data_IF_108398228680
#
_entry.id   IF_108398228680
#
_cell.length_a   1.000
_cell.length_b   1.000
_cell.length_c   1.000
_cell.angle_alpha   90.00
_cell.angle_beta   90.00
_cell.angle_gamma   90.00
#
_symmetry.space_group_name_H-M   'P 1'
#
loop_
_entity.id
_entity.type
_entity.pdbx_description
1 polymer ?
#
# COMPACT_ATOMS: atom_id res chain seq x y z
N UNK A 1 -44.29 50.17 -31.71
CA UNK A 1 -44.42 49.17 -30.97
C UNK A 1 -43.22 48.43 -30.62
N UNK A 2 -41.86 48.80 -30.34
CA UNK A 2 -40.16 48.18 -30.67
C UNK A 2 -40.62 47.32 -29.34
N UNK A 3 -40.36 45.67 -29.49
CA UNK A 3 -40.46 45.07 -28.14
C UNK A 3 -38.81 44.61 -28.40
N UNK A 4 -37.85 45.56 -27.61
CA UNK A 4 -36.48 45.37 -27.29
C UNK A 4 -36.19 43.44 -26.12
N UNK A 5 -35.96 42.42 -27.16
CA UNK A 5 -35.48 40.95 -26.57
C UNK A 5 -34.08 41.72 -25.94
N UNK A 6 -34.09 41.62 -24.30
CA UNK A 6 -32.80 41.17 -23.69
C UNK A 6 -32.28 39.90 -24.01
N UNK A 7 -31.46 39.56 -24.29
CA UNK A 7 -30.56 39.03 -24.33
C UNK A 7 -29.53 38.94 -22.90
N UNK A 8 -29.92 37.80 -22.29
CA UNK A 8 -29.25 37.48 -20.98
C UNK A 8 -28.54 36.90 -20.95
N UNK A 9 -26.82 36.90 -21.30
CA UNK A 9 -25.76 36.23 -21.14
C UNK A 9 -25.23 35.14 -19.81
N UNK A 10 -26.19 34.55 -19.26
CA UNK A 10 -25.69 33.46 -18.24
C UNK A 10 -24.31 32.96 -18.44
N UNK A 11 -23.14 33.51 -18.15
CA UNK A 11 -21.58 32.60 -18.09
C UNK A 11 -22.49 32.12 -16.73
N UNK A 12 -21.98 30.81 -17.06
CA UNK A 12 -21.59 29.59 -16.16
C UNK A 12 -20.32 29.37 -16.06
N UNK A 13 -19.83 30.38 -15.10
CA UNK A 13 -18.58 30.48 -14.38
C UNK A 13 -18.59 29.25 -13.92
N UNK A 14 -18.04 27.66 -14.75
CA UNK A 14 -18.23 26.37 -13.92
C UNK A 14 -16.65 26.30 -13.07
N UNK A 15 -17.07 27.07 -11.44
CA UNK A 15 -16.07 27.33 -10.65
C UNK A 15 -15.72 26.11 -9.83
N UNK A 16 -15.44 25.17 -10.93
CA UNK A 16 -15.06 23.92 -9.99
C UNK A 16 -14.53 24.39 -8.61
N UNK A 17 -15.64 23.97 -7.54
CA UNK A 17 -14.62 24.22 -6.16
C UNK A 17 -13.31 23.26 -5.82
N UNK A 18 -11.98 24.31 -6.46
CA UNK A 18 -10.86 23.37 -5.75
C UNK A 18 -10.81 23.80 -4.67
N UNK A 19 -10.59 22.40 -3.75
CA UNK A 19 -10.28 22.54 -2.59
C UNK A 19 -8.78 23.21 -1.96
N UNK A 20 -9.57 24.47 -1.60
CA UNK A 20 -8.85 25.30 -1.13
C UNK A 20 -7.07 25.14 -0.03
N UNK A 21 -6.28 24.63 -0.85
CA UNK A 21 -5.18 24.18 0.10
C UNK A 21 -5.08 24.53 1.34
N UNK A 22 -4.73 24.11 2.23
CA UNK A 22 -4.90 24.80 3.44
C UNK A 22 -3.00 24.72 3.99
N UNK A 23 -1.97 24.27 3.23
CA UNK A 23 -0.84 24.65 3.59
C UNK A 23 -0.37 25.64 2.39
N UNK A 24 0.34 26.47 2.54
CA UNK A 24 0.91 27.90 2.44
C UNK A 24 2.28 27.47 1.13
N UNK A 25 2.25 28.19 0.04
CA UNK A 25 3.65 27.46 -0.51
C UNK A 25 5.06 27.75 0.45
N UNK A 26 4.65 28.76 0.66
CA UNK A 26 5.90 29.09 1.94
C UNK A 26 6.46 27.97 2.91
N UNK A 27 5.16 27.50 3.23
CA UNK A 27 5.21 26.29 4.51
C UNK A 27 5.21 25.02 4.02
N UNK A 28 5.26 25.09 2.36
CA UNK A 28 5.53 23.78 1.79
C UNK A 28 7.01 23.22 1.71
N UNK A 29 7.31 24.97 1.40
CA UNK A 29 8.93 24.69 0.80
C UNK A 29 9.85 24.46 2.10
N UNK A 30 9.26 25.33 3.36
CA UNK A 30 9.38 25.07 4.99
C UNK A 30 9.78 23.21 5.02
N UNK A 31 8.43 22.95 4.87
CA UNK A 31 8.41 21.17 5.36
C UNK A 31 9.60 20.61 4.80
N UNK A 32 9.33 20.91 3.45
CA UNK A 32 10.53 20.15 2.24
C UNK A 32 11.46 20.23 3.05
N UNK A 33 12.54 21.58 3.60
CA UNK A 33 13.70 21.86 3.77
C UNK A 33 13.57 20.86 5.29
N UNK A 34 12.42 20.79 6.08
CA UNK A 34 12.69 20.24 7.55
C UNK A 34 13.06 18.80 7.20
N UNK A 35 12.01 17.93 5.94
CA UNK A 35 12.75 16.57 6.13
C UNK A 35 13.98 16.50 5.30
N UNK A 36 14.36 17.31 4.46
CA UNK A 36 15.92 17.67 4.31
C UNK A 36 17.00 17.55 5.13
N UNK A 37 16.67 18.60 6.37
CA UNK A 37 17.72 18.29 7.46
C UNK A 37 17.48 17.77 8.44
N UNK A 38 16.38 16.94 8.69
CA UNK A 38 16.42 16.18 9.73
C UNK A 38 16.79 14.84 9.58
N UNK A 39 16.85 14.29 7.75
CA UNK A 39 17.16 13.42 7.02
C UNK A 39 18.82 13.65 7.19
N UNK A 40 19.51 14.71 6.46
CA UNK A 40 20.74 15.13 6.58
C UNK A 40 21.46 14.73 7.91
N UNK A 41 21.17 14.90 8.98
CA UNK A 41 21.65 14.89 10.62
C UNK A 41 21.02 13.83 11.30
N UNK A 42 19.99 13.20 10.76
CA UNK A 42 19.63 11.86 11.71
C UNK A 42 19.70 10.26 10.89
N UNK A 43 19.73 10.41 9.40
CA UNK A 43 19.29 8.87 8.75
C UNK A 43 21.10 8.61 8.71
N UNK A 44 21.12 7.25 9.27
CA UNK A 44 22.32 6.67 9.47
C UNK A 44 22.76 5.71 8.49
N UNK A 45 21.87 5.87 6.83
CA UNK A 45 22.03 4.68 6.11
C UNK A 45 22.84 5.36 4.80
N UNK A 46 23.20 6.61 4.79
CA UNK A 46 23.63 7.65 3.74
C UNK A 46 24.30 6.26 2.82
N UNK A 47 25.52 5.89 3.23
CA UNK A 47 26.50 4.62 2.85
C UNK A 47 25.67 3.44 1.91
N UNK A 48 23.93 3.63 2.30
CA UNK A 48 23.14 2.52 1.21
C UNK A 48 23.15 2.64 0.16
N UNK A 49 22.92 4.31 0.19
CA UNK A 49 22.51 5.01 -1.17
C UNK A 49 23.62 5.79 -1.53
N UNK A 50 24.70 5.18 -2.12
CA UNK A 50 25.62 6.18 -2.27
C UNK A 50 25.93 6.91 -4.09
N UNK A 51 24.61 6.52 -4.54
CA UNK A 51 24.54 7.33 -5.96
C UNK A 51 23.29 8.58 -5.34
N UNK A 52 23.28 9.14 -4.40
CA UNK A 52 21.73 9.68 -3.87
C UNK A 52 22.82 11.37 -3.56
N UNK A 53 23.10 11.88 -4.83
CA UNK A 53 22.96 13.16 -4.00
C UNK A 53 21.70 14.03 -3.29
N UNK A 54 21.81 14.06 -2.15
CA UNK A 54 20.54 14.75 -1.09
C UNK A 54 20.25 15.89 -0.95
N UNK A 55 21.51 16.75 -1.37
CA UNK A 55 21.38 18.61 -1.81
C UNK A 55 20.58 18.84 -3.08
N UNK A 56 21.12 18.01 -3.98
CA UNK A 56 21.11 17.92 -4.97
C UNK A 56 19.59 17.87 -5.67
N UNK A 57 19.23 16.48 -4.89
CA UNK A 57 17.69 15.71 -4.44
C UNK A 57 16.78 16.68 -3.82
N UNK A 58 17.30 17.38 -2.80
CA UNK A 58 16.23 18.42 -2.28
C UNK A 58 15.92 19.34 -3.29
N UNK A 59 17.36 20.33 -4.31
CA UNK A 59 16.97 21.17 -5.07
C UNK A 59 16.00 20.89 -5.82
N UNK A 60 16.43 19.73 -6.48
CA UNK A 60 15.38 19.20 -7.81
C UNK A 60 13.57 19.06 -6.90
N UNK A 61 13.56 19.00 -5.54
CA UNK A 61 12.40 18.96 -5.01
C UNK A 61 11.64 20.36 -4.73
N UNK A 62 12.22 21.44 -4.59
CA UNK A 62 11.47 22.70 -4.35
C UNK A 62 10.69 23.12 -5.58
N UNK A 63 10.94 23.00 -6.93
CA UNK A 63 9.62 23.23 -7.46
C UNK A 63 8.73 22.42 -7.24
N UNK A 64 9.05 21.39 -7.50
CA UNK A 64 7.74 20.24 -7.27
C UNK A 64 7.13 20.49 -5.99
N UNK A 65 7.43 21.32 -4.62
CA UNK A 65 6.72 21.52 -3.40
C UNK A 65 5.86 22.86 -3.81
N UNK A 66 6.16 23.26 -4.76
CA UNK A 66 6.12 25.01 -4.89
C UNK A 66 4.71 25.12 -5.91
N UNK A 67 4.66 23.89 -6.95
CA UNK A 67 3.83 23.55 -7.94
C UNK A 67 2.15 22.82 -7.82
N UNK A 68 2.97 22.57 -6.35
CA UNK A 68 1.80 21.36 -5.94
C UNK A 68 0.26 22.12 -5.90
N UNK A 69 -1.19 21.56 -6.29
CA UNK A 69 -2.29 22.45 -6.48
C UNK A 69 -3.01 22.17 -4.87
N UNK A 70 -2.60 20.79 -4.35
CA UNK A 70 -3.33 20.71 -3.14
C UNK A 70 -2.46 20.16 -1.87
N UNK A 71 -2.74 19.82 -0.81
CA UNK A 71 -2.03 19.31 0.73
C UNK A 71 -2.13 17.63 0.10
N UNK A 72 -2.94 17.13 -1.06
CA UNK A 72 -2.86 15.60 -1.30
C UNK A 72 -1.78 15.65 -2.21
N UNK A 73 -1.48 16.42 -3.40
CA UNK A 73 -0.07 16.87 -4.22
C UNK A 73 1.12 16.91 -3.27
N UNK A 74 1.25 18.00 -2.82
CA UNK A 74 2.37 17.95 -1.62
C UNK A 74 2.71 17.30 -1.16
N UNK A 75 1.92 16.54 -0.22
CA UNK A 75 1.93 14.71 0.54
C UNK A 75 3.11 14.21 -0.49
N UNK A 76 2.31 13.63 -1.41
CA UNK A 76 2.79 13.21 -2.98
C UNK A 76 4.32 13.07 -3.19
N UNK A 77 4.14 14.43 -3.65
CA UNK A 77 5.95 14.92 -3.37
C UNK A 77 6.64 14.88 -2.28
N UNK A 78 6.49 14.99 -0.91
CA UNK A 78 6.77 14.35 -0.15
C UNK A 78 7.71 12.80 0.27
N UNK A 79 6.64 12.27 -0.42
CA UNK A 79 6.89 10.68 -0.38
C UNK A 79 7.59 10.30 -1.36
N UNK A 80 7.56 10.68 -2.71
CA UNK A 80 8.46 10.90 -2.98
C UNK A 80 10.14 11.24 -3.45
N UNK A 81 10.16 12.34 -2.51
CA UNK A 81 11.42 12.46 -1.87
C UNK A 81 11.77 11.64 -0.91
N UNK A 82 11.45 11.26 0.26
CA UNK A 82 12.20 10.38 1.37
C UNK A 82 12.21 9.35 0.28
N UNK A 83 11.34 8.71 -0.27
CA UNK A 83 11.62 7.33 -1.22
C UNK A 83 13.27 7.20 -1.60
N UNK A 84 13.39 8.64 -2.02
CA UNK A 84 14.59 8.39 -2.83
C UNK A 84 15.83 7.60 -1.97
N UNK A 85 15.49 7.47 -0.58
CA UNK A 85 16.29 6.87 0.58
C UNK A 85 16.58 6.01 0.74
N UNK A 86 15.63 5.12 -0.55
CA UNK A 86 15.44 3.94 -0.44
C UNK A 86 15.51 3.17 0.64
N UNK A 87 15.37 3.44 2.00
CA UNK A 87 14.48 3.06 3.12
C UNK A 87 13.31 2.37 3.73
N UNK A 88 13.11 1.18 4.08
CA UNK A 88 11.97 1.01 4.60
C UNK A 88 11.19 1.30 6.12
N UNK A 89 12.01 2.30 6.43
CA UNK A 89 11.34 3.30 7.42
C UNK A 89 11.30 4.63 7.55
N UNK A 90 11.16 5.12 6.14
CA UNK A 90 11.73 6.26 5.96
C UNK A 90 10.56 7.03 4.83
N UNK A 91 9.35 6.86 5.63
CA UNK A 91 8.25 7.11 4.93
C UNK A 91 7.69 8.59 4.90
N UNK A 92 6.22 9.29 4.53
CA UNK A 92 6.03 10.36 4.66
C UNK A 92 4.32 9.81 5.13
N UNK A 93 3.40 10.02 6.04
CA UNK A 93 1.85 9.60 6.30
C UNK A 93 1.33 10.59 6.15
N UNK A 94 0.22 10.97 5.16
CA UNK A 94 -0.60 11.99 5.32
C UNK A 94 -1.84 11.68 6.60
N UNK A 95 -2.31 12.24 6.99
CA UNK A 95 -3.57 12.59 7.96
C UNK A 95 -4.81 11.81 7.04
N UNK A 96 -5.53 11.14 7.89
CA UNK A 96 -6.77 10.35 7.81
C UNK A 96 -7.33 10.89 7.04
N UNK A 97 -7.84 12.05 7.00
CA UNK A 97 -9.04 12.56 6.61
C UNK A 97 -9.27 12.95 5.14
N UNK A 98 -7.74 13.24 4.90
CA UNK A 98 -6.80 13.65 3.61
C UNK A 98 -6.90 12.78 2.59
N UNK A 99 -6.06 11.29 3.36
CA UNK A 99 -6.59 10.25 2.94
C UNK A 99 -7.35 9.63 2.23
N UNK A 100 -8.01 8.88 3.17
CA UNK A 100 -9.40 8.75 2.68
C UNK A 100 -10.37 9.43 1.92
N UNK A 101 -10.07 10.79 1.72
CA UNK A 101 -11.13 11.92 0.31
C UNK A 101 -10.21 11.67 -0.88
N UNK A 102 -9.20 10.66 -0.87
CA UNK A 102 -8.52 10.98 -2.07
C UNK A 102 -8.03 9.62 -2.75
N UNK A 103 -8.12 8.61 -1.58
CA UNK A 103 -7.65 6.99 -2.11
C UNK A 103 -8.57 6.23 -1.44
N UNK A 104 -9.04 5.25 -2.25
CA UNK A 104 -10.17 4.19 -2.06
C UNK A 104 -9.48 3.32 -3.13
N UNK A 105 -10.12 1.97 -2.70
CA UNK A 105 -9.42 0.75 -3.77
C UNK A 105 -11.37 -0.38 -4.00
N UNK A 106 -10.88 -0.70 -5.03
CA UNK A 106 -12.13 -1.74 -5.39
C UNK A 106 -12.43 -2.95 -4.83
N UNK A 107 -13.53 -3.90 -4.78
CA UNK A 107 -13.62 -5.11 -3.54
C UNK A 107 -13.10 -6.23 -4.34
N UNK A 108 -11.56 -6.00 -4.19
CA UNK A 108 -11.06 -6.88 -4.87
C UNK A 108 -9.40 -6.50 -4.02
N UNK A 109 -9.00 -8.40 -4.09
CA UNK A 109 -7.98 -8.37 -3.05
C UNK A 109 -6.69 -9.02 -4.11
N UNK A 110 -5.76 -8.74 -3.89
CA UNK A 110 -4.51 -8.46 -4.44
C UNK A 110 -3.34 -9.12 -4.12
N UNK A 111 -2.62 -10.25 -4.26
CA UNK A 111 -1.15 -10.69 -3.70
C UNK A 111 -0.20 -10.93 -4.96
N UNK A 112 1.18 -10.25 -4.57
CA UNK A 112 2.27 -10.32 -5.26
C UNK A 112 2.61 -12.54 -5.47
N UNK A 113 2.87 -12.02 -6.52
CA UNK A 113 3.77 -13.70 -6.86
C UNK A 113 4.29 -13.58 -8.45
N UNK A 114 5.77 -14.11 -7.96
CA UNK A 114 6.39 -13.64 -9.22
C UNK A 114 6.30 -12.37 -10.01
N UNK A 115 5.80 -11.29 -9.94
CA UNK A 115 5.99 -10.14 -10.19
C UNK A 115 4.55 -9.82 -10.98
N UNK A 116 3.48 -10.63 -10.74
CA UNK A 116 2.25 -10.91 -11.30
C UNK A 116 1.25 -10.43 -10.19
N UNK A 117 0.20 -9.52 -10.68
CA UNK A 117 -0.52 -9.22 -9.54
C UNK A 117 -2.24 -10.13 -9.44
N UNK A 118 -2.20 -10.83 -8.33
CA UNK A 118 -2.95 -12.69 -8.53
C UNK A 118 -4.35 -11.92 -7.61
N UNK A 119 -5.42 -12.63 -7.83
CA UNK A 119 -6.42 -12.15 -7.30
C UNK A 119 -7.21 -13.30 -6.16
N UNK A 120 -6.65 -12.61 -5.06
CA UNK A 120 -6.70 -13.66 -3.89
C UNK A 120 -7.78 -13.46 -3.04
N UNK A 121 -8.74 -12.24 -3.49
CA UNK A 121 -10.17 -12.10 -2.75
C UNK A 121 -10.74 -11.41 -3.28
N UNK A 122 -12.19 -11.00 -3.92
CA UNK A 122 -12.50 -10.58 -4.54
C UNK A 122 -14.48 -10.59 -3.75
N UNK A 123 -15.07 -9.26 -4.10
CA UNK A 123 -16.58 -9.26 -3.63
C UNK A 123 -17.50 -10.68 -3.96
N UNK A 124 -18.07 -11.13 -3.47
CA UNK A 124 -19.14 -12.58 -4.01
C UNK A 124 -19.52 -12.22 -4.99
N UNK A 125 -20.54 -11.32 -5.18
CA UNK A 125 -21.25 -10.26 -6.50
C UNK A 125 -20.19 -10.05 -7.95
N UNK A 126 -18.91 -10.26 -7.30
CA UNK A 126 -18.18 -10.39 -8.94
C UNK A 126 -17.21 -11.42 -9.00
N UNK A 127 -17.12 -12.14 -8.26
CA UNK A 127 -16.81 -13.53 -8.43
C UNK A 127 -16.90 -14.35 -9.21
N UNK A 128 -17.77 -14.52 -9.67
CA UNK A 128 -18.70 -14.88 -11.30
C UNK A 128 -17.78 -14.41 -12.26
N UNK A 129 -17.26 -13.00 -12.86
CA UNK A 129 -16.83 -12.39 -13.92
C UNK A 129 -15.29 -12.39 -13.57
N UNK A 130 -14.90 -12.73 -12.06
CA UNK A 130 -13.31 -12.38 -12.03
C UNK A 130 -12.72 -13.58 -11.00
N UNK A 131 -12.58 -14.97 -11.17
CA UNK A 131 -12.46 -15.51 -10.89
C UNK A 131 -10.91 -15.64 -9.90
N UNK A 132 -10.91 -16.27 -8.61
CA UNK A 132 -9.68 -16.30 -7.71
C UNK A 132 -8.62 -17.14 -8.33
N UNK A 133 -7.55 -16.47 -8.34
CA UNK A 133 -6.35 -16.84 -8.97
C UNK A 133 -6.05 -16.19 -10.53
N UNK A 134 -7.28 -15.78 -10.79
CA UNK A 134 -6.88 -14.51 -11.86
C UNK A 134 -5.64 -14.01 -11.89
N UNK A 135 -4.72 -13.32 -12.75
CA UNK A 135 -4.06 -12.29 -12.90
C UNK A 135 -3.98 -11.37 -13.53
N UNK A 136 -3.85 -10.26 -13.21
CA UNK A 136 -4.58 -8.66 -13.59
C UNK A 136 -3.01 -8.42 -14.54
N UNK A 137 -3.50 -8.08 -15.87
CA UNK A 137 -2.37 -7.85 -16.76
C UNK A 137 -2.18 -6.66 -17.18
N UNK A 138 -3.34 -5.48 -16.63
CA UNK A 138 -3.86 -4.35 -17.36
C UNK A 138 -4.54 -3.31 -15.90
N UNK A 139 -4.15 -2.68 -16.13
CA UNK A 139 -5.14 -1.40 -15.21
C UNK A 139 -5.08 -0.21 -16.19
N UNK A 140 -6.13 0.39 -16.66
CA UNK A 140 -7.17 1.35 -17.10
C UNK A 140 -6.06 1.55 -18.47
N UNK A 141 -6.04 0.28 -19.43
CA UNK A 141 -5.21 0.30 -20.15
C UNK A 141 -3.82 -0.29 -20.24
N UNK A 142 -3.27 0.35 -18.92
CA UNK A 142 -1.74 0.35 -19.23
C UNK A 142 -0.99 -1.05 -18.74
N UNK A 143 -0.40 -1.54 -18.71
CA UNK A 143 0.18 -2.80 -18.73
C UNK A 143 0.63 -3.23 -16.69
N UNK A 144 0.73 -3.72 -16.05
CA UNK A 144 0.65 -3.74 -14.74
C UNK A 144 2.07 -3.33 -14.53
N UNK A 145 3.35 -3.81 -14.88
CA UNK A 145 4.24 -3.92 -14.87
C UNK A 145 4.78 -2.05 -14.75
N UNK A 146 4.04 -1.27 -16.06
CA UNK A 146 4.01 -0.18 -16.25
C UNK A 146 3.87 0.79 -15.64
N UNK A 147 2.28 0.31 -15.19
CA UNK A 147 1.86 1.45 -14.04
C UNK A 147 2.50 1.26 -12.32
N UNK A 148 2.68 0.30 -12.53
CA UNK A 148 4.07 0.37 -10.96
C UNK A 148 4.59 0.95 -11.06
N UNK A 149 6.02 0.99 -12.23
CA UNK A 149 7.14 1.72 -12.48
C UNK A 149 7.28 2.96 -12.21
N UNK A 150 5.86 3.50 -12.79
CA UNK A 150 5.30 5.27 -13.15
C UNK A 150 4.75 5.64 -12.28
N UNK A 151 3.68 5.09 -11.74
CA UNK A 151 2.62 5.46 -10.83
C UNK A 151 2.55 5.30 -9.47
N UNK A 152 3.30 4.26 -9.22
CA UNK A 152 3.21 3.48 -7.67
C UNK A 152 4.74 3.50 -7.15
N UNK A 153 5.73 2.68 -7.50
CA UNK A 153 6.90 2.36 -7.23
C UNK A 153 7.84 3.87 -6.37
N UNK A 154 7.18 5.26 -6.91
CA UNK A 154 8.06 6.11 -7.16
C UNK A 154 7.48 6.84 -5.17
N UNK A 155 6.34 6.25 -4.86
CA UNK A 155 6.19 6.24 -3.17
C UNK A 155 6.55 5.27 -2.48
N UNK A 156 6.83 4.29 -2.70
CA UNK A 156 7.42 3.34 -1.86
C UNK A 156 8.85 3.39 -1.31
N UNK A 157 9.20 3.62 -0.18
CA UNK A 157 10.36 4.11 0.36
C UNK A 157 10.78 2.04 0.68
N UNK A 158 11.84 1.86 -0.21
CA UNK A 158 12.59 0.45 0.25
C UNK A 158 13.57 0.21 0.09
N UNK A 159 14.47 -0.93 0.66
CA UNK A 159 16.52 -1.11 0.10
C UNK A 159 16.19 -2.39 -0.56
N UNK A 160 14.67 -2.64 -0.78
CA UNK A 160 14.66 -4.47 -1.41
C UNK A 160 13.47 -4.13 -2.91
N UNK A 161 13.79 -4.59 -4.19
CA UNK A 161 12.88 -4.50 -5.17
C UNK A 161 11.52 -5.53 -4.95
N UNK A 162 11.82 -6.38 -4.29
CA UNK A 162 11.22 -7.73 -3.96
C UNK A 162 9.69 -6.49 -3.23
N UNK A 163 10.24 -6.23 -2.05
CA UNK A 163 9.00 -5.07 -1.93
C UNK A 163 8.37 -4.23 -2.27
N UNK A 164 8.64 -3.52 -2.75
CA UNK A 164 8.23 -2.90 -4.34
C UNK A 164 7.26 -3.48 -5.02
N UNK A 165 8.03 -4.67 -5.79
CA UNK A 165 6.69 -5.35 -5.87
C UNK A 165 5.47 -5.85 -5.36
N UNK A 166 5.93 -6.22 -4.23
CA UNK A 166 4.53 -6.83 -3.47
C UNK A 166 3.79 -5.91 -2.87
N UNK A 167 4.26 -4.51 -1.98
CA UNK A 167 3.60 -3.64 -1.77
C UNK A 167 2.78 -2.62 -2.39
N UNK A 168 3.45 -2.45 -4.11
CA UNK A 168 3.12 -1.74 -5.19
C UNK A 168 1.60 -2.72 -5.62
N UNK A 169 1.80 -4.11 -5.96
CA UNK A 169 0.58 -4.92 -6.12
C UNK A 169 -0.34 -5.08 -5.35
N UNK A 170 -0.04 -5.88 -4.04
CA UNK A 170 -0.87 -5.59 -2.73
C UNK A 170 -1.63 -4.42 -2.46
N UNK A 171 -0.69 -2.81 -2.44
CA UNK A 171 -1.04 -1.46 -1.78
C UNK A 171 -1.16 -1.71 -0.70
N UNK A 172 -0.93 -0.15 0.34
CA UNK A 172 -0.27 -0.05 1.28
C UNK A 172 -1.78 0.80 1.96
N UNK A 173 -2.60 0.87 1.97
CA UNK A 173 -3.86 2.04 2.41
C UNK A 173 -3.29 2.92 3.71
N UNK A 174 -2.54 2.63 4.40
CA UNK A 174 -2.05 3.93 5.54
C UNK A 174 -0.93 4.50 4.71
N UNK A 175 -0.34 4.58 4.03
CA UNK A 175 0.69 4.86 3.04
C UNK A 175 0.13 5.57 2.01
N UNK A 176 -1.15 4.89 1.44
CA UNK A 176 -2.15 5.69 0.14
C UNK A 176 -1.35 5.09 -1.08
N UNK A 177 -1.00 4.31 -1.09
CA UNK A 177 -0.45 3.81 -2.82
C UNK A 177 -1.04 2.34 -3.15
N UNK A 178 -0.68 2.10 -4.28
CA UNK A 178 -1.43 0.60 -4.71
C UNK A 178 -1.00 0.31 -6.23
N UNK A 179 -1.10 -0.39 -6.82
CA UNK A 179 -1.65 -0.72 -8.24
C UNK A 179 -2.55 -0.52 -9.05
N UNK A 180 -4.72 -0.89 -7.83
CA UNK A 180 -5.55 -0.68 -8.05
C UNK A 180 -6.37 0.63 -7.11
N UNK A 181 -5.13 1.58 -6.41
CA UNK A 181 -5.65 2.68 -6.02
C UNK A 181 -5.93 3.66 -6.66
N UNK A 182 -6.55 4.60 -5.98
CA UNK A 182 -7.01 6.03 -6.85
C UNK A 182 -8.48 6.63 -5.96
N UNK A 183 -8.52 7.83 -6.69
CA UNK A 183 -9.98 8.38 -6.42
C UNK A 183 -10.99 8.27 -6.30
N UNK A 184 -11.87 8.52 -4.83
CA UNK A 184 -13.01 7.99 -4.12
C UNK A 184 -14.17 7.96 -5.18
N UNK A 185 -14.59 7.08 -5.64
CA UNK A 185 -15.91 6.93 -6.44
C UNK A 185 -15.50 6.63 -8.54
N UNK A 186 -14.11 6.80 -8.54
CA UNK A 186 -13.71 6.14 -9.84
C UNK A 186 -13.97 5.27 -10.51
N UNK A 187 -13.83 5.25 -11.48
CA UNK A 187 -13.91 3.55 -11.76
C UNK A 187 -12.78 2.95 -12.32
N UNK A 188 -12.14 2.02 -11.95
CA UNK A 188 -11.26 1.29 -12.75
C UNK A 188 -11.34 0.18 -13.48
N UNK A 189 -10.61 0.21 -14.35
CA UNK A 189 -11.25 -1.08 -15.50
C UNK A 189 -9.63 -1.77 -15.87
N UNK A 190 -9.93 -3.19 -15.21
CA UNK A 190 -8.66 -4.07 -14.88
C UNK A 190 -9.13 -5.30 -16.72
N UNK A 191 -7.48 -5.49 -17.15
CA UNK A 191 -7.81 -6.59 -17.92
C UNK A 191 -7.03 -7.86 -17.23
N UNK A 192 -7.32 -8.90 -16.98
CA UNK A 192 -6.69 -10.36 -16.66
C UNK A 192 -6.91 -11.56 -17.22
N UNK A 193 -6.16 -12.65 -16.96
CA UNK A 193 -6.24 -13.87 -17.42
C UNK A 193 -6.56 -14.82 -16.36
N UNK A 194 -7.33 -15.50 -16.17
CA UNK A 194 -8.02 -16.29 -15.31
C UNK A 194 -7.23 -17.40 -15.34
N UNK A 195 -7.57 -18.65 -14.31
CA UNK A 195 -6.69 -19.88 -14.14
C UNK A 195 -6.53 -20.90 -15.17
N UNK A 196 -8.34 -20.94 -16.10
CA UNK A 196 -8.22 -21.52 -17.21
C UNK A 196 -7.59 -20.91 -18.43
N UNK A 197 -6.50 -19.64 -18.56
CA UNK A 197 -5.93 -18.88 -19.59
C UNK A 197 -6.78 -18.58 -20.36
N UNK A 198 -8.07 -18.32 -19.90
CA UNK A 198 -8.85 -17.27 -20.52
C UNK A 198 -8.88 -15.69 -20.20
N UNK A 199 -8.62 -15.18 -21.49
CA UNK A 199 -8.85 -13.57 -20.79
C UNK A 199 -10.09 -12.99 -20.77
N UNK A 200 -10.23 -11.80 -20.00
CA UNK A 200 -11.43 -11.24 -19.68
C UNK A 200 -10.78 -9.86 -19.41
N UNK A 201 -12.21 -8.78 -18.75
CA UNK A 201 -12.17 -7.92 -18.61
C UNK A 201 -13.27 -7.10 -17.52
N UNK A 202 -12.79 -6.40 -16.35
CA UNK A 202 -13.88 -5.93 -15.27
C UNK A 202 -13.99 -4.54 -15.61
N UNK A 203 -14.80 -3.74 -15.06
CA UNK A 203 -15.01 -2.20 -14.27
C UNK A 203 -15.12 -2.63 -13.08
N UNK A 204 -14.95 -1.77 -12.51
CA UNK A 204 -14.61 -1.63 -10.67
C UNK A 204 -14.95 -0.32 -10.19
N UNK A 205 -15.98 -0.13 -9.58
CA UNK A 205 -16.04 1.33 -8.29
C UNK A 205 -14.73 1.14 -7.40
N UNK A 206 -13.92 2.43 -7.32
CA UNK A 206 -12.90 2.51 -6.30
C UNK A 206 -13.75 3.15 -5.03
N UNK A 207 -14.55 2.30 -4.00
CA UNK A 207 -15.59 2.20 -3.05
C UNK A 207 -15.09 3.14 -2.11
N UNK A 208 -15.57 4.12 -1.08
CA UNK A 208 -15.09 4.83 -0.12
C UNK A 208 -15.08 4.18 1.20
N UNK A 209 -15.82 2.77 1.37
CA UNK A 209 -15.76 1.98 2.62
C UNK A 209 -16.24 0.90 1.73
N UNK A 210 -15.37 -0.27 2.24
CA UNK A 210 -15.47 -1.73 2.30
C UNK A 210 -16.08 -2.99 2.67
N UNK A 211 -16.32 -2.13 4.39
CA UNK A 211 -16.49 -2.64 5.44
C UNK A 211 -18.23 -3.67 5.26
N UNK A 212 -18.80 -3.63 4.18
CA UNK A 212 -20.03 -4.10 4.55
C UNK A 212 -19.78 -5.08 3.06
N UNK A 213 -18.54 -5.33 2.42
CA UNK A 213 -18.17 -6.41 1.54
C UNK A 213 -18.42 -7.99 2.34
N UNK A 214 -19.59 -8.92 1.09
CA UNK A 214 -18.97 -9.96 1.50
C UNK A 214 -17.97 -10.60 0.25
N UNK A 215 -17.13 -11.63 0.96
CA UNK A 215 -15.60 -11.11 0.29
C UNK A 215 -15.52 -13.18 0.06
N UNK A 216 -15.64 -13.30 -1.13
CA UNK A 216 -15.04 -14.70 -1.37
C UNK A 216 -13.17 -14.72 -1.43
N UNK A 217 -12.27 -15.26 -0.36
CA UNK A 217 -11.15 -15.34 -0.38
C UNK A 217 -10.63 -16.94 -0.62
N UNK A 218 -9.42 -16.46 -1.42
CA UNK A 218 -8.42 -17.98 -1.80
C UNK A 218 -8.13 -18.67 -0.22
N UNK A 219 -8.04 -19.78 -0.18
CA UNK A 219 -7.72 -20.60 0.72
C UNK A 219 -6.16 -20.15 1.44
N UNK A 220 -5.97 -19.45 2.55
CA UNK A 220 -4.98 -19.47 3.04
C UNK A 220 -4.63 -17.91 3.08
N UNK A 221 -5.60 -16.98 2.57
CA UNK A 221 -5.86 -15.39 2.60
C UNK A 221 -6.61 -14.90 4.52
N UNK A 222 -6.94 -16.23 4.54
CA UNK A 222 -7.06 -15.41 6.21
C UNK A 222 -6.88 -15.10 7.05
N UNK A 223 -6.73 -13.68 7.59
CA UNK A 223 -6.39 -12.83 8.39
C UNK A 223 -6.42 -13.87 9.62
N UNK A 224 -5.25 -14.39 10.07
CA UNK A 224 -5.36 -14.90 11.85
C UNK A 224 -5.42 -13.92 12.43
N UNK A 225 -5.65 -13.61 13.47
CA UNK A 225 -6.64 -12.57 14.44
C UNK A 225 -5.87 -13.31 15.47
N UNK A 226 -5.04 -13.98 15.49
CA UNK A 226 -4.27 -14.75 16.67
C UNK A 226 -2.83 -14.49 16.39
N UNK A 227 -2.26 -13.55 18.12
CA UNK A 227 -0.68 -13.69 17.45
C UNK A 227 -0.21 -15.38 17.58
N UNK A 228 -0.30 -16.00 18.24
CA UNK A 228 0.19 -17.43 18.13
C UNK A 228 -0.66 -18.31 17.77
N UNK A 229 -0.83 -19.22 16.43
CA UNK A 229 -1.27 -20.39 15.96
C UNK A 229 -1.18 -21.22 16.22
N UNK A 230 -1.32 -22.60 16.83
CA UNK A 230 -0.51 -23.90 16.84
C UNK A 230 -1.51 -24.70 16.39
N UNK A 231 -0.89 -25.54 15.32
CA UNK A 231 -1.82 -27.23 15.34
C UNK A 231 -0.61 -28.38 14.76
N UNK A 232 -1.12 -29.30 15.02
CA UNK A 232 -0.44 -30.45 14.62
C UNK A 232 -0.67 -31.32 13.47
N UNK A 233 -0.34 -31.58 12.71
CA UNK A 233 -0.10 -32.08 11.53
C UNK A 233 0.25 -33.51 11.31
N UNK A 234 -0.34 -34.08 10.08
CA UNK A 234 0.51 -35.57 10.20
C UNK A 234 1.77 -35.93 10.13
N UNK A 235 1.61 -36.88 10.76
CA UNK A 235 3.25 -37.65 11.82
C UNK A 235 3.92 -36.49 12.47
N UNK A 236 3.14 -36.33 13.20
CA UNK A 236 3.36 -35.23 14.76
C UNK A 236 4.57 -34.32 14.01
N UNK A 237 4.21 -33.39 13.20
CA UNK A 237 4.88 -32.33 12.83
C UNK A 237 4.28 -30.90 13.11
N UNK A 238 4.56 -30.43 13.60
CA UNK A 238 3.74 -29.32 14.48
C UNK A 238 4.04 -27.90 13.50
N UNK A 239 2.78 -26.97 13.22
CA UNK A 239 2.86 -25.78 12.85
C UNK A 239 2.62 -25.13 14.06
N UNK A 240 3.45 -23.73 13.82
CA UNK A 240 3.34 -22.33 15.04
C UNK A 240 3.35 -21.04 13.81
N UNK A 241 2.43 -20.40 13.89
CA UNK A 241 2.68 -19.23 13.06
C UNK A 241 2.53 -18.13 14.40
N UNK A 242 3.70 -16.99 14.18
CA UNK A 242 4.43 -16.15 15.03
C UNK A 242 3.54 -14.82 14.31
N UNK A 243 2.06 -14.50 14.48
CA UNK A 243 1.86 -13.47 13.56
C UNK A 243 2.42 -11.88 13.59
N UNK A 244 2.28 -11.65 15.24
CA UNK A 244 2.66 -10.28 15.74
C UNK A 244 3.69 -10.66 16.45
N UNK A 245 5.06 -9.50 16.10
CA UNK A 245 5.71 -9.11 17.34
C UNK A 245 5.54 -7.99 18.17
N UNK A 246 4.98 -7.28 17.96
CA UNK A 246 4.82 -5.98 18.74
C UNK A 246 3.71 -6.02 20.38
N UNK A 247 3.71 -7.15 20.29
CA UNK A 247 2.94 -7.70 22.03
C UNK A 247 3.97 -9.12 22.61
N UNK A 248 4.09 -8.67 23.95
CA UNK A 248 4.79 -8.64 24.92
C UNK A 248 4.38 -10.31 25.00
N UNK A 249 3.10 -10.70 25.37
CA UNK A 249 1.84 -11.96 25.08
C UNK A 249 2.62 -12.83 24.50
N UNK A 250 3.40 -12.11 22.93
CA UNK A 250 4.35 -12.98 22.12
C UNK A 250 5.10 -14.70 22.46
N UNK A 251 5.85 -14.15 23.60
CA UNK A 251 7.36 -15.13 23.72
C UNK A 251 6.44 -15.95 24.63
N UNK A 252 5.35 -15.42 25.74
CA UNK A 252 4.86 -16.01 27.13
C UNK A 252 3.83 -17.16 26.41
N UNK A 253 3.02 -17.26 24.93
CA UNK A 253 2.53 -18.03 24.59
C UNK A 253 3.47 -19.29 23.74
N UNK A 254 4.74 -18.80 22.96
CA UNK A 254 5.13 -19.61 22.36
C UNK A 254 5.62 -20.10 23.34
N UNK A 255 6.77 -19.56 24.55
CA UNK A 255 7.45 -20.66 25.90
C UNK A 255 6.25 -21.62 26.21
N UNK A 256 4.80 -21.07 26.68
CA UNK A 256 4.41 -22.12 26.78
C UNK A 256 3.66 -23.46 26.01
N UNK A 257 4.14 -23.15 24.41
CA UNK A 257 4.10 -24.42 23.90
C UNK A 257 5.17 -24.86 23.69
N UNK A 258 6.47 -24.40 23.76
CA UNK A 258 7.95 -25.38 23.43
C UNK A 258 7.70 -26.78 24.32
N UNK A 259 7.05 -27.26 25.34
CA UNK A 259 7.07 -28.46 26.45
C UNK A 259 6.60 -29.89 24.83
N UNK A 260 5.55 -29.40 24.00
CA UNK A 260 4.76 -29.72 23.36
C UNK A 260 5.67 -30.03 21.76
N UNK A 261 6.25 -28.89 21.62
CA UNK A 261 7.11 -28.62 20.38
C UNK A 261 8.54 -29.43 20.57
N UNK A 262 9.09 -30.02 21.81
CA UNK A 262 9.87 -30.43 21.67
C UNK A 262 9.84 -32.52 21.57
N UNK A 263 8.76 -32.47 21.54
CA UNK A 263 7.94 -34.63 21.05
C UNK A 263 7.87 -34.40 20.06
N UNK A 264 7.80 -33.45 19.04
CA UNK A 264 7.53 -33.32 17.82
C UNK A 264 8.54 -34.07 16.45
N UNK A 265 7.99 -34.49 16.07
CA UNK A 265 8.89 -34.98 14.49
C UNK A 265 9.41 -34.11 13.59
N UNK A 266 8.32 -32.45 13.74
CA UNK A 266 9.31 -32.04 12.79
C UNK A 266 8.64 -30.84 13.40
N UNK A 267 9.35 -29.17 12.53
CA UNK A 267 8.21 -27.77 13.38
C UNK A 267 8.49 -27.26 11.41
N UNK A 268 7.35 -26.86 11.75
CA UNK A 268 6.74 -25.64 10.67
C UNK A 268 6.37 -24.40 11.30
N UNK A 269 7.47 -23.19 11.31
CA UNK A 269 7.59 -21.87 12.07
C UNK A 269 7.33 -20.83 10.75
N UNK A 270 6.02 -20.23 10.70
CA UNK A 270 4.96 -19.06 9.49
C UNK A 270 5.25 -17.76 10.26
N UNK A 271 6.14 -17.09 10.04
CA UNK A 271 6.27 -15.68 9.69
C UNK A 271 5.71 -14.71 8.86
N UNK A 272 4.99 -15.61 8.46
CA UNK A 272 4.71 -14.34 6.44
C UNK A 272 3.47 -13.33 7.03
N UNK A 273 3.08 -13.18 8.47
CA UNK A 273 2.10 -12.21 8.86
C UNK A 273 3.05 -11.48 9.78
N UNK A 274 4.06 -11.71 9.79
CA UNK A 274 4.43 -10.97 10.58
C UNK A 274 5.48 -9.93 10.49
N UNK A 275 5.28 -8.25 10.91
CA UNK A 275 6.15 -7.67 10.19
C UNK A 275 6.79 -6.93 10.42
N UNK A 276 7.10 -7.65 12.07
CA UNK A 276 8.45 -6.98 12.72
C UNK A 276 8.02 -5.80 13.17
N UNK A 277 8.62 -5.81 14.95
CA UNK A 277 8.49 -4.30 15.66
C UNK A 277 9.59 -4.57 16.62
N UNK A 278 9.25 -5.50 17.64
CA UNK A 278 9.98 -5.37 19.01
C UNK A 278 11.71 -6.40 18.60
N UNK A 279 12.78 -5.84 18.90
CA UNK A 279 13.75 -6.48 18.57
C UNK A 279 13.92 -7.39 19.50
N UNK A 280 13.89 -6.97 20.96
CA UNK A 280 13.97 -8.06 21.57
C UNK A 280 13.66 -8.83 22.00
N UNK A 281 11.83 -9.13 21.30
CA UNK A 281 11.19 -10.63 21.37
C UNK A 281 11.76 -11.23 20.38
N UNK A 282 12.03 -11.29 19.01
CA UNK A 282 12.92 -12.16 18.73
C UNK A 282 14.31 -13.13 19.31
N UNK A 283 15.17 -12.29 19.93
CA UNK A 283 16.12 -13.05 20.52
C UNK A 283 16.06 -13.79 22.12
N UNK A 284 14.63 -13.69 22.30
CA UNK A 284 14.38 -14.56 22.93
C UNK A 284 13.55 -16.13 22.47
N UNK A 285 13.32 -15.91 21.27
CA UNK A 285 12.66 -17.32 21.02
C UNK A 285 13.61 -17.92 20.56
N UNK A 286 15.08 -17.41 19.80
CA UNK A 286 16.46 -18.13 19.86
C UNK A 286 17.22 -19.00 20.32
N UNK A 287 16.99 -17.90 21.85
CA UNK A 287 17.45 -18.49 22.97
C UNK A 287 17.00 -19.56 24.20
N UNK A 288 15.96 -20.23 23.97
CA UNK A 288 15.11 -20.96 24.88
C UNK A 288 14.88 -22.36 23.95
#
# INVERSE_FOLDING_TARGET
MFIRICLFLVMLLSGGVQAQSRISAEERLFGLAMLWKEASYNFAYFDQVPDLDWDATYQAFIPKVLAAKSDYQYYKVLKQFLATLNDGMSYVQMNHELRNKHNALPPIMLAEAEHQAVVVGISETLASQLPLGSIITHVDGVEVKDKLQQEVFPFISSSTEHIRWHEGIKGNQGLGYGLLMGQVGTVVKVRFTTPANRAGHLSMIREADLSGVAWQLASGVMANTHSVVHKVLADNIHYVALNDFSQDSVTEQFIKLLPQLQTANGLVIDLRQNRGEIPLLPSQFLST
#
